data_IF_117977436434
#
_entry.id   IF_117977436434
#
_cell.length_a   1.000
_cell.length_b   1.000
_cell.length_c   1.000
_cell.angle_alpha   90.00
_cell.angle_beta   90.00
_cell.angle_gamma   90.00
#
_symmetry.space_group_name_H-M   'P 1'
#
loop_
_entity.id
_entity.type
_entity.pdbx_description
1 polymer ?
#
# COMPACT_ATOMS: atom_id res chain seq x y z
N UNK A 1 -43.06 -32.86 53.66
CA UNK A 1 -41.67 -33.73 54.26
C UNK A 1 -41.14 -34.69 52.78
N UNK A 2 -39.83 -34.58 52.71
CA UNK A 2 -38.68 -33.99 52.51
C UNK A 2 -38.02 -33.51 51.42
N UNK A 3 -37.36 -32.72 51.15
CA UNK A 3 -36.51 -32.57 49.76
C UNK A 3 -35.47 -33.27 50.00
N UNK A 4 -35.19 -34.43 48.57
CA UNK A 4 -33.76 -34.76 48.08
C UNK A 4 -32.32 -33.92 47.92
N UNK A 5 -32.04 -33.16 48.93
CA UNK A 5 -30.55 -32.65 49.17
C UNK A 5 -29.27 -32.39 48.53
N UNK A 6 -29.43 -31.04 48.07
CA UNK A 6 -28.34 -30.23 47.11
C UNK A 6 -27.20 -29.93 47.86
N UNK A 7 -26.18 -31.08 47.11
CA UNK A 7 -25.19 -31.29 47.45
C UNK A 7 -24.09 -29.72 46.86
N UNK A 8 -24.56 -28.90 48.24
CA UNK A 8 -23.61 -27.95 48.26
C UNK A 8 -22.49 -27.67 48.62
N UNK A 9 -20.84 -28.59 48.11
CA UNK A 9 -20.13 -28.54 48.33
C UNK A 9 -19.59 -26.63 48.69
N UNK A 10 -19.43 -26.55 50.02
CA UNK A 10 -19.08 -24.97 50.37
C UNK A 10 -17.64 -25.48 50.38
N UNK A 11 -17.26 -25.24 49.50
CA UNK A 11 -15.14 -25.05 49.71
C UNK A 11 -14.62 -23.35 49.86
N UNK A 12 -13.61 -23.39 51.22
CA UNK A 12 -13.43 -22.02 51.26
C UNK A 12 -12.62 -21.30 50.55
N UNK A 13 -12.93 -20.68 48.76
CA UNK A 13 -11.95 -19.23 48.23
C UNK A 13 -13.17 -19.34 46.90
N UNK A 14 -13.76 -17.56 47.12
CA UNK A 14 -14.03 -17.54 46.22
C UNK A 14 -14.05 -17.05 44.67
N UNK A 15 -13.67 -17.85 44.00
CA UNK A 15 -13.13 -17.82 42.54
C UNK A 15 -13.73 -19.10 41.80
N UNK A 16 -15.06 -18.79 41.65
CA UNK A 16 -15.51 -19.76 40.68
C UNK A 16 -15.03 -19.54 39.56
N UNK A 17 -13.77 -20.67 39.15
CA UNK A 17 -13.21 -20.35 37.69
C UNK A 17 -13.85 -20.97 36.88
N UNK A 18 -14.83 -20.60 36.36
CA UNK A 18 -15.58 -21.25 35.34
C UNK A 18 -14.67 -21.62 33.90
N UNK A 19 -14.92 -23.23 33.85
CA UNK A 19 -13.98 -23.47 32.43
C UNK A 19 -14.88 -22.30 31.64
N UNK A 20 -14.27 -22.04 30.66
CA UNK A 20 -14.79 -20.79 29.74
C UNK A 20 -15.56 -22.04 28.70
N UNK A 21 -16.93 -21.79 28.28
CA UNK A 21 -17.61 -22.60 27.73
C UNK A 21 -17.19 -22.32 26.39
N UNK A 22 -17.38 -22.98 25.47
CA UNK A 22 -17.19 -23.03 23.82
C UNK A 22 -17.17 -21.68 23.47
N UNK A 23 -18.61 -21.12 23.51
CA UNK A 23 -18.75 -19.75 22.88
C UNK A 23 -18.18 -18.38 23.53
N UNK A 24 -18.10 -18.89 24.85
CA UNK A 24 -16.99 -17.70 25.90
C UNK A 24 -15.46 -17.70 24.78
N UNK A 25 -14.98 -18.93 24.67
CA UNK A 25 -13.31 -18.93 23.88
C UNK A 25 -13.89 -18.47 23.15
N UNK A 26 -14.50 -18.96 22.11
CA UNK A 26 -14.48 -18.83 20.74
C UNK A 26 -14.77 -17.05 20.48
N UNK A 27 -15.97 -16.70 21.46
CA UNK A 27 -16.04 -14.93 21.46
C UNK A 27 -14.89 -13.89 21.96
N UNK A 28 -14.01 -14.59 22.81
CA UNK A 28 -12.71 -14.08 22.95
C UNK A 28 -12.09 -14.07 21.92
N UNK A 29 -11.90 -15.19 21.32
CA UNK A 29 -11.06 -15.69 19.94
C UNK A 29 -11.34 -14.52 18.89
N UNK A 30 -12.72 -14.69 18.92
CA UNK A 30 -13.18 -13.87 17.91
C UNK A 30 -13.27 -11.92 18.16
N UNK A 31 -13.11 -11.94 19.36
CA UNK A 31 -12.92 -10.56 19.31
C UNK A 31 -11.14 -10.27 19.01
N UNK A 32 -10.40 -11.19 19.91
CA UNK A 32 -8.32 -10.93 19.37
C UNK A 32 -8.39 -10.76 18.74
N UNK A 33 -9.04 -12.07 17.75
CA UNK A 33 -7.83 -12.64 16.44
C UNK A 33 -9.12 -12.62 15.06
N UNK A 34 -10.53 -12.06 15.68
CA UNK A 34 -11.34 -12.56 14.50
C UNK A 34 -10.90 -11.14 13.60
N UNK A 35 -11.50 -11.25 12.28
CA UNK A 35 -11.42 -10.87 10.91
C UNK A 35 -11.80 -8.76 10.82
N UNK A 36 -13.02 -8.91 11.92
CA UNK A 36 -13.63 -8.14 12.15
C UNK A 36 -13.05 -6.45 12.30
N UNK A 37 -12.16 -6.57 13.39
CA UNK A 37 -11.32 -6.16 14.02
C UNK A 37 -10.10 -4.95 12.83
N UNK A 38 -9.75 -6.30 12.37
CA UNK A 38 -8.57 -5.96 11.30
C UNK A 38 -9.44 -5.22 10.12
N UNK A 39 -10.11 -5.84 9.70
CA UNK A 39 -11.45 -4.82 8.28
C UNK A 39 -11.74 -3.28 8.86
N UNK A 40 -12.08 -3.01 9.95
CA UNK A 40 -12.20 -1.59 10.24
C UNK A 40 -10.53 -1.30 10.12
N UNK A 41 -9.48 -2.06 10.85
CA UNK A 41 -8.10 -1.11 10.55
C UNK A 41 -7.79 -0.87 9.07
N UNK A 42 -8.11 -1.84 8.26
CA UNK A 42 -7.76 -1.72 6.47
C UNK A 42 -8.98 -0.63 6.02
N UNK A 43 -10.07 -0.98 6.41
CA UNK A 43 -10.84 0.80 6.12
C UNK A 43 -10.26 2.00 6.12
N UNK A 44 -9.81 1.95 7.31
CA UNK A 44 -9.10 3.39 8.07
C UNK A 44 -8.33 3.67 7.43
N UNK A 45 -7.21 2.41 7.40
CA UNK A 45 -5.13 2.85 6.66
C UNK A 45 -5.90 3.35 5.25
N UNK A 46 -6.75 2.50 4.40
CA UNK A 46 -6.98 2.83 3.01
C UNK A 46 -7.50 4.44 2.78
N UNK A 47 -8.68 4.71 4.03
CA UNK A 47 -8.86 6.20 3.48
C UNK A 47 -7.75 7.48 3.50
N UNK A 48 -6.56 6.96 4.77
CA UNK A 48 -5.32 8.08 4.25
C UNK A 48 -4.38 7.18 3.51
N UNK A 49 -4.26 6.69 2.87
CA UNK A 49 -3.61 5.85 2.20
C UNK A 49 -3.09 6.73 1.13
N UNK A 50 -1.73 7.02 0.54
CA UNK A 50 -1.47 8.14 -0.30
C UNK A 50 -0.14 7.29 -1.26
N UNK A 51 -0.03 7.65 -2.27
CA UNK A 51 1.41 7.19 -2.93
C UNK A 51 2.66 7.80 -2.63
N UNK A 52 3.64 7.07 -1.91
CA UNK A 52 5.18 7.51 -1.79
C UNK A 52 5.71 8.04 -2.83
N UNK A 53 6.58 9.16 -2.50
CA UNK A 53 7.59 9.34 -3.61
C UNK A 53 8.67 8.28 -4.08
N UNK A 54 9.00 7.25 -3.01
CA UNK A 54 9.62 6.35 -4.40
C UNK A 54 9.11 5.51 -4.79
N UNK A 55 7.49 5.10 -4.47
CA UNK A 55 6.66 4.22 -5.09
C UNK A 55 6.05 4.46 -6.82
N UNK A 56 6.44 3.33 -7.25
CA UNK A 56 6.16 3.87 -8.90
C UNK A 56 4.35 3.25 -8.72
N UNK A 57 3.39 3.65 -10.09
CA UNK A 57 2.24 3.38 -9.79
C UNK A 57 1.73 2.26 -10.10
N UNK A 58 2.58 1.25 -10.35
CA UNK A 58 2.23 -0.43 -10.82
C UNK A 58 2.26 -0.64 -8.43
N UNK A 59 3.54 -0.32 -8.22
CA UNK A 59 3.75 -0.50 -7.18
C UNK A 59 2.74 -0.19 -6.11
N UNK A 60 2.10 1.16 -6.37
CA UNK A 60 0.92 1.69 -5.57
C UNK A 60 -0.38 1.19 -5.93
N UNK A 61 -0.47 0.62 -7.07
CA UNK A 61 -1.58 0.07 -7.52
C UNK A 61 -2.26 -1.58 -7.03
N UNK A 62 -0.56 -2.61 -7.32
CA UNK A 62 -0.58 -3.47 -6.22
C UNK A 62 -1.32 -3.10 -4.98
N UNK A 63 -0.53 -2.39 -4.16
CA UNK A 63 -0.78 -1.79 -3.04
C UNK A 63 -2.10 -1.66 -2.66
N UNK A 64 -2.95 -0.61 -3.52
CA UNK A 64 -4.35 -0.24 -2.96
C UNK A 64 -4.92 -1.46 -3.30
N UNK A 65 -5.18 -2.61 -4.51
CA UNK A 65 -5.92 -3.64 -4.88
C UNK A 65 -5.84 -4.73 -3.51
N UNK A 66 -4.60 -5.07 -3.04
CA UNK A 66 -4.51 -5.74 -1.79
C UNK A 66 -5.26 -5.37 -0.82
N UNK A 67 -5.09 -4.38 -0.29
CA UNK A 67 -5.82 -2.96 1.19
C UNK A 67 -7.00 -3.07 1.05
N UNK A 68 -8.01 -2.73 -0.50
CA UNK A 68 -9.42 -2.70 -0.64
C UNK A 68 -9.74 -4.26 -0.43
N UNK A 69 -9.22 -5.05 -0.67
CA UNK A 69 -9.44 -6.83 -0.58
C UNK A 69 -9.43 -6.69 0.47
N UNK A 70 -8.68 -6.19 2.01
CA UNK A 70 -8.41 -7.06 2.88
C UNK A 70 -9.41 -5.79 3.89
N UNK A 71 -9.72 -5.27 3.06
CA UNK A 71 -10.93 -3.65 3.94
C UNK A 71 -12.07 -4.28 3.70
N UNK A 72 -12.60 -5.25 2.78
CA UNK A 72 -13.61 -5.51 2.21
C UNK A 72 -13.67 -6.80 2.04
N UNK A 73 -13.65 -8.15 2.60
CA UNK A 73 -13.69 -9.19 2.13
C UNK A 73 -15.05 -9.51 1.42
N UNK A 74 -16.07 -9.51 2.25
CA UNK A 74 -17.12 -9.67 1.70
C UNK A 74 -18.39 -9.14 0.48
N UNK A 75 -17.62 -8.06 -0.02
CA UNK A 75 -18.23 -7.25 -0.84
C UNK A 75 -18.16 -7.54 -2.15
N UNK A 76 -18.98 -7.40 -3.10
CA UNK A 76 -19.03 -7.34 -4.15
C UNK A 76 -17.75 -7.23 -4.91
N UNK A 77 -17.48 -7.75 -6.19
CA UNK A 77 -16.50 -7.67 -6.65
C UNK A 77 -16.51 -5.99 -7.55
N UNK A 78 -17.77 -6.16 -7.74
CA UNK A 78 -18.15 -4.95 -8.53
C UNK A 78 -17.71 -3.76 -7.72
N UNK A 79 -17.90 -3.87 -6.26
CA UNK A 79 -17.67 -2.35 -5.41
C UNK A 79 -16.94 -2.37 -5.21
N UNK A 80 -15.75 -3.81 -4.82
CA UNK A 80 -13.93 -3.75 -4.35
C UNK A 80 -13.39 -2.96 -5.81
N UNK A 81 -14.02 -3.30 -6.81
CA UNK A 81 -13.35 -2.46 -8.68
C UNK A 81 -13.39 -1.07 -7.88
N UNK A 82 -14.46 -1.00 -7.57
CA UNK A 82 -15.22 1.00 -7.71
C UNK A 82 -14.42 1.82 -6.69
N UNK A 83 -14.21 0.80 -5.48
CA UNK A 83 -13.57 1.12 -4.41
C UNK A 83 -11.93 1.30 -4.98
N UNK A 84 -11.41 0.10 -5.43
CA UNK A 84 -10.41 0.37 -6.32
C UNK A 84 -9.85 1.46 -6.84
N UNK A 85 -10.59 1.80 -7.67
CA UNK A 85 -10.14 2.88 -8.63
C UNK A 85 -10.27 4.82 -8.06
N UNK A 86 -11.45 4.65 -7.47
CA UNK A 86 -11.59 5.57 -6.30
C UNK A 86 -10.19 6.18 -5.59
N UNK A 87 -10.05 4.92 -4.65
CA UNK A 87 -8.78 5.38 -3.54
C UNK A 87 -7.30 5.24 -4.79
N UNK A 88 -7.10 4.91 -5.95
CA UNK A 88 -6.22 4.71 -6.28
C UNK A 88 -5.99 5.98 -7.04
N UNK A 89 -6.89 6.79 -7.76
CA UNK A 89 -7.31 8.42 -8.14
C UNK A 89 -6.67 9.12 -6.86
N UNK A 90 -7.81 9.23 -6.55
CA UNK A 90 -7.60 10.17 -4.67
C UNK A 90 -6.27 10.16 -4.15
N UNK A 91 -5.67 8.99 -4.07
CA UNK A 91 -3.92 8.83 -3.81
C UNK A 91 -2.96 9.08 -4.50
N UNK A 92 -3.14 9.38 -5.77
CA UNK A 92 -1.83 9.70 -6.46
C UNK A 92 -1.31 10.95 -5.86
N UNK A 93 -0.16 10.69 -5.86
CA UNK A 93 1.12 11.92 -5.69
C UNK A 93 1.36 13.06 -6.47
N UNK A 94 0.97 12.61 -7.65
CA UNK A 94 1.37 13.71 -8.52
C UNK A 94 -0.54 14.57 -8.93
N UNK A 95 -0.80 15.69 -8.55
CA UNK A 95 -2.34 16.12 -8.96
C UNK A 95 -2.59 16.26 -9.62
N UNK A 96 -2.25 16.31 -11.12
CA UNK A 96 -2.35 16.25 -12.47
C UNK A 96 -3.02 14.94 -12.82
N UNK A 97 -1.67 14.01 -12.58
CA UNK A 97 -2.22 12.68 -13.37
C UNK A 97 -3.36 12.33 -12.39
N UNK A 98 -3.77 12.74 -11.59
CA UNK A 98 -5.17 12.35 -10.71
C UNK A 98 -6.18 12.91 -11.00
N UNK A 99 -6.09 14.41 -11.46
CA UNK A 99 -7.11 14.95 -11.80
C UNK A 99 -7.26 14.57 -13.27
N UNK A 100 -6.49 14.25 -14.28
CA UNK A 100 -6.70 13.85 -15.70
C UNK A 100 -6.94 12.16 -15.66
N UNK A 101 -6.68 11.41 -14.74
CA UNK A 101 -7.12 10.14 -14.52
C UNK A 101 -8.17 9.92 -14.32
N UNK A 102 -8.70 10.96 -13.00
CA UNK A 102 -9.97 10.80 -12.36
C UNK A 102 -11.32 11.35 -13.60
N UNK A 103 -10.68 12.33 -14.23
CA UNK A 103 -12.50 12.72 -15.26
C UNK A 103 -12.26 11.63 -16.13
N UNK A 104 -11.60 10.72 -16.64
CA UNK A 104 -11.69 9.71 -17.53
C UNK A 104 -13.00 8.47 -16.88
N UNK A 105 -12.60 8.64 -15.49
CA UNK A 105 -13.86 7.97 -14.89
C UNK A 105 -14.05 6.29 -15.26
N UNK A 106 -12.39 5.44 -14.99
CA UNK A 106 -12.40 4.01 -15.72
C UNK A 106 -13.33 3.28 -14.73
N UNK A 107 -13.23 2.22 -15.29
CA UNK A 107 -14.66 1.11 -14.95
C UNK A 107 -13.01 -0.07 -13.63
N UNK A 108 -12.10 -0.21 -14.27
CA UNK A 108 -11.15 -0.67 -13.95
C UNK A 108 -10.08 -0.47 -12.89
N UNK A 109 -9.41 -1.21 -12.31
CA UNK A 109 -8.21 -0.74 -11.74
C UNK A 109 -6.93 -0.90 -12.74
N UNK A 110 -7.02 -1.77 -13.64
CA UNK A 110 -6.08 -2.02 -15.11
C UNK A 110 -6.19 -0.77 -15.77
N UNK A 111 -7.90 -0.05 -16.56
CA UNK A 111 -7.39 0.79 -17.27
C UNK A 111 -6.80 2.01 -16.41
N UNK A 112 -7.22 2.62 -15.33
CA UNK A 112 -6.71 3.73 -14.86
C UNK A 112 -5.35 3.93 -14.83
N UNK A 113 -4.63 2.38 -13.96
CA UNK A 113 -3.37 2.43 -14.24
C UNK A 113 -2.67 2.25 -15.62
N UNK A 114 -3.37 1.78 -16.37
CA UNK A 114 -2.57 2.29 -18.43
C UNK A 114 -2.46 4.07 -18.82
N UNK A 115 -3.98 4.57 -18.13
CA UNK A 115 -3.99 5.60 -18.55
C UNK A 115 -3.06 6.42 -17.72
N UNK A 116 -3.07 6.00 -16.11
CA UNK A 116 -1.98 6.88 -15.45
C UNK A 116 -0.20 7.09 -16.26
N UNK A 117 -0.29 5.71 -16.76
CA UNK A 117 1.37 5.80 -16.81
C UNK A 117 1.45 6.27 -18.56
N UNK A 118 0.34 6.26 -19.28
CA UNK A 118 0.37 6.69 -20.28
C UNK A 118 0.68 8.66 -20.39
N UNK A 119 0.07 8.98 -19.13
CA UNK A 119 0.07 10.34 -19.17
C UNK A 119 1.69 11.26 -18.14
N UNK A 120 1.71 9.71 -17.68
CA UNK A 120 3.32 9.99 -16.76
C UNK A 120 4.27 9.63 -18.24
N UNK A 121 4.03 8.73 -19.30
CA UNK A 121 5.21 8.67 -20.34
C UNK A 121 4.73 10.41 -20.89
N UNK A 122 3.71 10.82 -21.22
CA UNK A 122 3.43 12.13 -22.13
C UNK A 122 4.17 13.27 -21.13
N UNK A 123 4.19 13.70 -19.91
CA UNK A 123 4.64 14.34 -18.99
C UNK A 123 6.28 14.53 -19.13
N UNK A 124 6.77 13.15 -18.76
CA UNK A 124 8.39 12.94 -19.06
C UNK A 124 8.86 13.39 -20.21
N UNK A 125 8.46 13.16 -21.29
CA UNK A 125 8.82 13.30 -22.84
C UNK A 125 8.54 15.13 -23.12
N UNK A 126 7.41 15.76 -22.63
CA UNK A 126 7.20 17.20 -22.38
C UNK A 126 8.36 17.81 -21.51
N UNK A 127 8.81 17.21 -20.04
CA UNK A 127 9.72 17.72 -19.52
C UNK A 127 11.42 17.84 -20.18
N UNK A 128 11.63 17.04 -20.96
CA UNK A 128 12.42 16.72 -21.80
C UNK A 128 12.69 17.50 -22.77
N UNK A 129 11.45 17.64 -24.11
CA UNK A 129 11.47 18.92 -24.90
C UNK A 129 11.71 20.64 -24.12
N UNK A 130 10.90 20.40 -22.86
CA UNK A 130 11.31 22.00 -22.50
C UNK A 130 12.04 22.48 -21.73
N UNK A 131 13.08 21.61 -21.63
CA UNK A 131 14.48 22.04 -20.84
C UNK A 131 15.60 21.34 -21.47
N UNK A 132 15.64 21.89 -22.79
CA UNK A 132 17.16 21.79 -23.55
C UNK A 132 18.36 22.38 -22.66
N UNK A 133 18.31 22.65 -21.22
CA UNK A 133 19.68 22.77 -20.65
C UNK A 133 20.14 21.96 -19.93
N UNK A 134 18.90 20.98 -19.25
CA UNK A 134 19.28 19.58 -18.12
C UNK A 134 20.27 18.68 -19.47
N UNK A 135 19.74 18.78 -20.46
CA UNK A 135 20.80 18.04 -21.17
C UNK A 135 22.37 17.85 -21.45
N UNK A 136 22.75 19.34 -21.04
CA UNK A 136 24.16 19.92 -21.63
C UNK A 136 24.36 19.90 -20.28
N UNK A 137 24.12 19.57 -18.72
CA UNK A 137 24.37 19.13 -17.26
C UNK A 137 24.84 18.05 -17.11
N UNK A 138 23.60 16.80 -18.71
CA UNK A 138 24.26 15.69 -18.02
C UNK A 138 25.10 15.25 -18.97
N UNK A 139 25.31 15.51 -19.90
CA UNK A 139 25.80 15.49 -21.16
C UNK A 139 27.62 15.83 -20.02
N UNK A 140 28.09 17.06 -19.64
CA UNK A 140 28.86 17.40 -19.12
C UNK A 140 29.30 16.88 -17.84
N UNK A 141 28.42 16.28 -17.09
CA UNK A 141 28.74 15.59 -16.44
C UNK A 141 29.47 14.33 -16.27
N UNK A 142 28.90 13.64 -17.42
CA UNK A 142 28.86 11.97 -18.11
C UNK A 142 30.61 12.62 -18.90
N UNK A 143 30.78 13.95 -19.26
CA UNK A 143 32.30 13.76 -20.31
C UNK A 143 33.57 13.85 -18.94
N UNK A 144 32.94 14.59 -17.99
CA UNK A 144 33.72 14.98 -17.01
C UNK A 144 34.12 13.61 -15.79
N UNK A 145 33.12 13.06 -15.88
CA UNK A 145 33.66 11.00 -15.31
C UNK A 145 34.62 10.27 -16.27
N UNK A 146 34.30 10.44 -17.19
CA UNK A 146 35.11 9.68 -18.07
C UNK A 146 36.60 10.07 -18.63
N UNK A 147 36.49 11.65 -18.19
CA UNK A 147 38.08 12.48 -18.34
C UNK A 147 38.48 11.94 -16.62
N UNK A 148 38.07 11.96 -15.71
CA UNK A 148 38.39 11.89 -14.74
C UNK A 148 39.54 10.36 -14.27
N UNK A 149 38.33 9.33 -14.58
CA UNK A 149 38.20 7.68 -15.17
C UNK A 149 39.53 7.59 -16.14
N UNK A 150 39.63 8.10 -17.17
CA UNK A 150 41.27 8.07 -18.16
C UNK A 150 42.22 8.72 -17.48
N UNK A 151 42.37 9.54 -16.67
CA UNK A 151 43.55 10.12 -16.29
C UNK A 151 43.73 9.90 -14.78
N UNK A 152 43.06 9.10 -14.13
CA UNK A 152 43.44 8.10 -12.93
C UNK A 152 43.97 6.96 -13.82
N UNK A 153 43.93 6.13 -14.95
CA UNK A 153 44.13 4.78 -15.35
C UNK A 153 45.83 5.14 -16.19
N UNK A 154 45.51 6.69 -16.57
CA UNK A 154 47.16 6.69 -16.88
C UNK A 154 47.71 7.21 -15.92
N UNK A 155 47.91 7.66 -14.81
CA UNK A 155 48.87 8.10 -13.51
C UNK A 155 48.96 6.74 -13.03
N UNK A 156 48.00 5.49 -12.81
CA UNK A 156 48.51 4.18 -12.15
C UNK A 156 49.48 3.49 -13.50
N UNK A 157 49.15 3.69 -14.71
CA UNK A 157 49.98 3.81 -15.98
C UNK A 157 51.44 3.52 -15.37
N UNK A 158 51.73 5.29 -15.16
CA UNK A 158 53.38 6.08 -14.75
C UNK A 158 53.77 5.38 -13.10
N UNK A 159 52.68 5.09 -12.59
CA UNK A 159 53.20 4.10 -11.07
C UNK A 159 53.67 2.97 -10.80
N UNK A 160 54.06 2.38 -12.17
CA UNK A 160 54.01 0.75 -12.15
C UNK A 160 55.12 0.79 -13.23
N UNK A 161 55.65 1.78 -13.79
CA UNK A 161 57.27 2.02 -14.19
C UNK A 161 58.34 1.88 -13.36
#
# INVERSE_FOLDING_TARGET
MRPKEAHTLMGRSGLVMTIPNYATLTGALERRYGDAHLQHVYQAQLRSWRQRFEETLQQYEADISRMVNLAYPKAPAKIIEQLAVSNFVEGLRDPEIGQLVGLARHKTMSEALTHALEIEDVKEASRDATNPYQDQYKKTKKTGGNLIDSLLEHLQQLKNR
#
